data_IF_572894240499
#
_entry.id   IF_572894240499
#
_cell.length_a   1.000
_cell.length_b   1.000
_cell.length_c   1.000
_cell.angle_alpha   90.00
_cell.angle_beta   90.00
_cell.angle_gamma   90.00
#
_symmetry.space_group_name_H-M   'P 1'
#
loop_
_entity.id
_entity.type
_entity.pdbx_description
1 polymer ?
#
# COMPACT_ATOMS: atom_id res chain seq x y z
N UNK A 1 25.04 -8.30 -8.96
CA UNK A 1 24.42 -7.17 -9.18
C UNK A 1 24.01 -7.57 -7.19
N UNK A 2 25.27 -6.54 -6.78
CA UNK A 2 24.53 -6.21 -4.93
C UNK A 2 23.71 -4.82 -5.07
N UNK A 3 22.47 -6.00 -4.38
CA UNK A 3 21.53 -4.78 -3.87
C UNK A 3 21.69 -4.13 -2.54
N UNK A 4 22.19 -2.58 -2.60
CA UNK A 4 21.81 -2.31 -1.75
C UNK A 4 20.64 -2.10 -0.87
N UNK A 5 20.68 -1.50 0.41
CA UNK A 5 19.42 -2.06 1.24
C UNK A 5 18.62 -0.81 1.01
N UNK A 6 17.93 -0.53 -0.03
CA UNK A 6 17.38 1.22 -0.24
C UNK A 6 16.33 1.37 0.71
N UNK A 7 16.52 2.20 1.88
CA UNK A 7 15.36 2.31 2.58
C UNK A 7 14.38 3.19 2.02
N UNK A 8 12.89 2.41 1.82
CA UNK A 8 11.77 2.89 1.07
C UNK A 8 11.52 3.23 -0.74
N UNK A 9 12.76 3.10 -1.18
CA UNK A 9 12.87 3.21 -2.68
C UNK A 9 12.57 2.26 -3.63
N UNK A 10 11.75 1.21 -2.88
CA UNK A 10 11.77 0.27 -3.04
C UNK A 10 10.39 -0.10 -4.18
N UNK A 11 10.12 -0.92 -5.05
CA UNK A 11 8.31 -1.41 -5.92
C UNK A 11 7.89 -1.80 -4.96
N UNK A 12 8.52 -2.68 -3.87
CA UNK A 12 7.72 -2.86 -2.64
C UNK A 12 7.09 -2.24 -1.56
N UNK A 13 7.53 -1.13 -1.56
CA UNK A 13 7.75 -0.18 -0.63
C UNK A 13 6.49 0.86 -0.93
N UNK A 14 6.90 1.54 -2.50
CA UNK A 14 5.90 2.50 -3.36
C UNK A 14 4.29 1.73 -3.35
N UNK A 15 4.13 0.44 -3.95
CA UNK A 15 2.78 -0.24 -3.86
C UNK A 15 2.27 -0.18 -2.55
N UNK A 16 2.60 -0.54 -1.61
CA UNK A 16 2.16 -0.57 0.00
C UNK A 16 1.94 0.72 0.20
N UNK A 17 3.16 1.82 0.32
CA UNK A 17 1.96 3.35 0.10
C UNK A 17 1.15 3.87 -0.58
N UNK A 18 1.04 3.44 -1.84
CA UNK A 18 0.25 4.34 -2.49
C UNK A 18 -1.00 3.69 -2.67
N UNK A 19 -1.63 2.08 -2.12
CA UNK A 19 -2.52 2.10 -1.71
C UNK A 19 -3.30 2.48 -0.13
N UNK A 20 -2.25 2.30 0.79
CA UNK A 20 -2.35 2.71 2.10
C UNK A 20 -2.77 4.43 2.13
N UNK A 21 -2.15 4.90 1.14
CA UNK A 21 -2.80 6.43 0.80
C UNK A 21 -4.38 6.53 0.11
N UNK A 22 -4.19 5.74 -0.98
CA UNK A 22 -5.57 5.72 -1.39
C UNK A 22 -6.55 5.17 -0.97
N UNK A 23 -6.43 4.22 -0.15
CA UNK A 23 -7.47 3.38 1.42
C UNK A 23 -7.37 4.56 2.18
N UNK A 24 -6.78 4.89 2.51
CA UNK A 24 -7.21 6.48 3.88
C UNK A 24 -7.76 7.69 3.35
N UNK A 25 -7.52 7.64 2.03
CA UNK A 25 -8.21 9.05 1.33
C UNK A 25 -9.87 8.71 0.90
N UNK A 26 -9.94 7.08 0.33
CA UNK A 26 -11.90 6.84 0.65
C UNK A 26 -12.02 6.52 1.81
N UNK A 27 -11.58 5.49 2.66
CA UNK A 27 -11.98 6.05 4.10
C UNK A 27 -12.30 7.41 4.97
N UNK A 28 -11.63 8.13 4.77
CA UNK A 28 -11.73 9.92 5.16
C UNK A 28 -13.30 10.52 4.23
N UNK A 29 -13.15 10.34 3.09
CA UNK A 29 -14.09 10.58 2.25
C UNK A 29 -15.70 9.69 2.71
N UNK A 30 -15.53 8.67 2.93
CA UNK A 30 -16.35 8.03 3.05
C UNK A 30 -17.15 8.04 4.20
N UNK A 31 -16.21 8.65 5.45
CA UNK A 31 -16.91 9.07 6.70
C UNK A 31 -17.26 10.37 6.64
N UNK A 32 -16.76 11.40 6.14
CA UNK A 32 -17.30 12.82 5.68
C UNK A 32 -18.93 12.93 5.25
N UNK A 33 -19.32 11.91 4.21
CA UNK A 33 -20.40 11.57 3.44
C UNK A 33 -21.21 10.80 4.07
N UNK A 34 -21.05 10.22 5.15
CA UNK A 34 -21.77 9.41 6.08
C UNK A 34 -22.32 8.18 5.12
N UNK A 35 -21.27 7.61 4.06
CA UNK A 35 -21.70 6.52 3.24
C UNK A 35 -20.70 4.85 4.07
N UNK A 36 -21.37 4.39 4.45
CA UNK A 36 -20.94 2.87 4.72
C UNK A 36 -20.40 2.28 4.35
N UNK A 37 -20.64 2.27 2.94
CA UNK A 37 -20.16 1.16 1.99
C UNK A 37 -18.76 1.98 1.28
N UNK A 38 -18.99 2.91 1.43
CA UNK A 38 -17.54 3.95 1.01
C UNK A 38 -16.42 3.71 1.62
N UNK A 39 -16.42 3.96 2.86
CA UNK A 39 -15.42 4.16 4.17
C UNK A 39 -14.51 2.55 4.52
N UNK A 40 -15.85 1.43 4.31
CA UNK A 40 -15.90 -0.23 3.97
C UNK A 40 -14.45 -0.30 2.94
N UNK A 41 -15.26 0.02 1.33
CA UNK A 41 -14.06 -0.06 0.72
C UNK A 41 -12.47 1.07 0.95
N UNK A 42 -12.52 1.67 1.12
CA UNK A 42 -11.33 2.53 1.81
C UNK A 42 -10.28 1.30 2.93
N UNK A 43 -11.13 0.78 3.85
CA UNK A 43 -10.80 -0.07 4.37
C UNK A 43 -10.36 -1.46 4.14
N UNK A 44 -10.80 -2.12 3.32
CA UNK A 44 -10.53 -3.07 2.26
C UNK A 44 -9.80 -2.57 1.45
N UNK A 45 -9.50 -1.62 0.99
CA UNK A 45 -8.39 -0.90 -0.10
C UNK A 45 -6.79 -0.94 0.78
N UNK A 46 -6.61 -0.88 2.05
CA UNK A 46 -5.58 -0.58 3.44
C UNK A 46 -5.41 -2.41 3.27
N UNK A 47 -6.03 -3.09 3.80
CA UNK A 47 -5.77 -4.58 3.88
C UNK A 47 -5.17 -5.00 2.07
N UNK A 48 -5.64 -5.09 1.26
CA UNK A 48 -4.64 -4.92 -0.20
C UNK A 48 -3.88 -4.77 -0.19
N UNK A 49 -3.53 -3.44 0.35
CA UNK A 49 -1.86 -2.60 0.19
C UNK A 49 -0.82 -3.59 1.21
N UNK A 50 -1.55 -3.97 2.30
CA UNK A 50 -0.18 -4.33 3.07
C UNK A 50 -0.37 -5.79 2.37
N UNK A 51 -1.51 -7.06 2.15
CA UNK A 51 -1.20 -8.01 1.67
C UNK A 51 -0.14 -8.19 0.45
N UNK A 52 -0.54 -6.93 -1.06
CA UNK A 52 0.28 -6.87 -1.87
C UNK A 52 1.87 -6.34 -1.48
N UNK A 53 2.26 -5.66 -0.24
CA UNK A 53 3.80 -5.31 0.16
C UNK A 53 3.99 -6.65 0.46
N UNK A 54 3.30 -7.38 1.62
CA UNK A 54 4.07 -8.36 2.27
C UNK A 54 4.18 -9.45 1.10
N UNK A 55 3.51 -9.63 0.25
CA UNK A 55 3.48 -10.83 -1.31
C UNK A 55 4.95 -10.46 -1.92
N UNK A 56 4.66 -9.37 -2.13
CA UNK A 56 6.29 -8.56 -2.91
C UNK A 56 7.58 -8.22 -1.94
N UNK A 57 7.68 -8.63 -0.62
CA UNK A 57 8.80 -9.25 0.41
C UNK A 57 9.09 -9.69 0.02
N UNK A 58 8.33 -10.89 -0.22
CA UNK A 58 8.09 -12.29 -0.26
C UNK A 58 8.62 -13.02 -1.36
N UNK A 59 8.88 -12.01 -2.36
CA UNK A 59 9.16 -12.10 -4.28
C UNK A 59 10.78 -11.45 -4.16
N UNK A 60 11.49 -10.81 -3.41
CA UNK A 60 12.83 -10.51 -3.49
C UNK A 60 12.34 -8.49 -3.65
N UNK A 61 10.85 -8.06 -3.97
CA UNK A 61 11.07 -6.84 -4.47
C UNK A 61 11.03 -5.75 -3.62
N UNK A 62 12.03 -5.98 -2.44
CA UNK A 62 12.18 -5.56 -1.31
C UNK A 62 13.67 -4.74 -1.50
N UNK A 63 14.08 -4.71 -2.68
CA UNK A 63 15.74 -4.37 -3.55
C UNK A 63 15.41 -3.03 -4.42
N UNK A 64 16.27 -2.10 -4.35
CA UNK A 64 16.40 -1.66 -5.52
C UNK A 64 17.15 -1.82 -6.56
N UNK A 65 16.19 -1.92 -8.36
CA UNK A 65 16.56 -2.67 -8.88
C UNK A 65 17.68 -1.64 -9.92
N UNK A 66 17.89 -0.75 -9.33
CA UNK A 66 18.86 -0.01 -10.00
C UNK A 66 20.32 0.70 -9.19
#
# INVERSE_FOLDING_TARGET
MSGTVSHGNTPAAWVGTAFLLLGSAVVSVGVIVNLSWLWIIGAILCLVGVIAWVGMNRAGMNQDMF
#
